data_IF_347970378717
#
_entry.id   IF_347970378717
#
_cell.length_a   1.000
_cell.length_b   1.000
_cell.length_c   1.000
_cell.angle_alpha   90.00
_cell.angle_beta   90.00
_cell.angle_gamma   90.00
#
_symmetry.space_group_name_H-M   'P 1'
#
loop_
_entity.id
_entity.type
_entity.pdbx_description
1 polymer ?
#
# COMPACT_ATOMS: atom_id res chain seq x y z
N UNK A 1 -28.66 10.10 27.05
CA UNK A 1 -26.99 9.87 26.70
C UNK A 1 -26.95 8.87 25.14
N UNK A 2 -26.48 8.94 24.41
CA UNK A 2 -26.25 8.40 23.48
C UNK A 2 -25.06 6.93 23.98
N UNK A 3 -24.88 5.60 23.90
CA UNK A 3 -24.38 4.69 24.04
C UNK A 3 -22.63 4.58 23.72
N UNK A 4 -21.50 4.99 23.91
CA UNK A 4 -20.48 4.69 23.41
C UNK A 4 -20.40 3.49 23.47
N UNK A 5 -19.89 2.86 21.61
CA UNK A 5 -19.42 1.30 21.84
C UNK A 5 -18.10 1.25 21.30
N UNK A 6 -16.75 0.63 21.88
CA UNK A 6 -15.84 0.25 21.59
C UNK A 6 -16.24 -0.78 20.01
N UNK A 7 -15.36 0.39 19.17
CA UNK A 7 -15.76 -0.89 17.96
C UNK A 7 -14.58 -1.54 17.62
N UNK A 8 -15.01 -2.95 17.07
CA UNK A 8 -13.68 -3.86 16.74
C UNK A 8 -13.17 -3.73 15.02
N UNK A 9 -12.63 -3.21 14.44
CA UNK A 9 -12.17 -3.35 12.91
C UNK A 9 -12.00 -4.25 12.15
N UNK A 10 -12.68 -4.91 11.67
CA UNK A 10 -12.85 -6.10 11.36
C UNK A 10 -11.87 -6.34 9.93
N UNK A 11 -11.72 -4.85 9.07
CA UNK A 11 -11.21 -5.38 7.37
C UNK A 11 -9.73 -4.56 8.11
N UNK A 12 -8.82 -4.42 8.28
CA UNK A 12 -7.51 -3.74 8.99
C UNK A 12 -6.49 -3.87 7.92
N UNK A 13 -6.10 -3.36 6.89
CA UNK A 13 -4.98 -3.90 5.78
C UNK A 13 -3.38 -2.83 6.55
N UNK A 14 -2.36 -3.30 6.22
CA UNK A 14 -0.67 -2.32 6.66
C UNK A 14 -0.51 -2.79 4.73
N UNK A 15 0.43 -1.60 4.79
CA UNK A 15 1.34 -1.09 3.75
C UNK A 15 2.70 -1.48 4.31
N UNK A 16 3.32 -2.82 3.39
CA UNK A 16 4.52 -3.53 3.46
C UNK A 16 5.33 -2.28 3.23
N UNK A 17 6.79 -2.30 3.87
CA UNK A 17 7.76 -1.87 3.33
C UNK A 17 8.30 -2.15 1.64
N UNK A 18 8.72 -1.86 0.81
CA UNK A 18 9.04 -3.24 -0.08
C UNK A 18 10.88 -3.66 0.04
N UNK A 19 11.25 -2.76 0.86
CA UNK A 19 12.84 -3.85 1.40
C UNK A 19 12.24 -4.98 1.91
N UNK A 20 10.91 -5.40 2.73
CA UNK A 20 10.76 -6.37 3.04
C UNK A 20 10.94 -7.81 2.25
N UNK A 21 10.91 -7.92 0.88
CA UNK A 21 11.74 -9.19 0.46
C UNK A 21 13.08 -9.52 0.29
N UNK A 22 13.68 -8.02 0.03
CA UNK A 22 15.63 -8.26 0.33
C UNK A 22 15.46 -8.41 1.77
N UNK A 23 15.36 -8.03 2.23
CA UNK A 23 15.35 -8.17 3.84
C UNK A 23 14.92 -10.04 4.56
N UNK A 24 14.01 -10.01 4.04
CA UNK A 24 13.12 -11.58 4.45
C UNK A 24 12.94 -12.83 3.67
N UNK A 25 13.11 -12.06 2.26
CA UNK A 25 13.08 -13.34 1.80
C UNK A 25 14.32 -14.20 1.01
N UNK A 26 14.20 -15.84 1.08
CA UNK A 26 15.35 -16.64 0.86
C UNK A 26 16.28 -16.24 -0.55
N UNK A 27 17.62 -15.25 -0.55
CA UNK A 27 17.83 -15.25 -1.57
C UNK A 27 17.89 -16.06 -3.29
N UNK A 28 17.17 -17.36 -2.60
CA UNK A 28 17.21 -17.81 -4.16
C UNK A 28 15.89 -17.29 -5.20
N UNK A 29 15.33 -16.55 -4.25
CA UNK A 29 13.57 -16.13 -4.68
C UNK A 29 13.59 -14.42 -4.83
N UNK A 30 14.34 -14.14 -4.81
CA UNK A 30 14.41 -12.37 -4.15
C UNK A 30 14.42 -11.70 -5.86
N UNK A 31 14.72 -12.20 -6.69
CA UNK A 31 14.75 -12.19 -8.63
C UNK A 31 12.99 -12.24 -9.04
N UNK A 32 12.28 -13.20 -8.27
CA UNK A 32 10.72 -13.43 -8.48
C UNK A 32 9.98 -12.99 -7.46
N UNK A 33 10.29 -12.19 -6.13
CA UNK A 33 9.36 -10.77 -5.73
C UNK A 33 8.76 -10.05 -6.22
N UNK A 34 8.09 -9.36 -5.92
CA UNK A 34 7.23 -8.31 -5.87
C UNK A 34 7.99 -6.58 -5.83
N UNK A 35 8.10 -6.42 -6.90
CA UNK A 35 8.70 -5.24 -7.38
C UNK A 35 8.00 -4.10 -7.79
N UNK A 36 8.28 -2.74 -7.05
CA UNK A 36 7.29 -1.47 -7.63
C UNK A 36 8.54 -0.82 -9.14
N UNK A 37 7.43 -0.85 -10.17
CA UNK A 37 8.35 -0.67 -11.13
C UNK A 37 7.36 0.80 -11.90
N UNK A 38 8.16 1.51 -13.30
CA UNK A 38 7.21 2.52 -13.58
C UNK A 38 6.55 1.98 -15.13
N UNK A 39 5.40 1.98 -15.45
CA UNK A 39 5.26 1.79 -16.93
C UNK A 39 5.72 3.43 -18.05
N UNK A 40 5.08 2.91 -19.11
CA UNK A 40 5.51 3.92 -19.86
C UNK A 40 4.81 5.47 -19.64
N UNK A 41 4.05 5.43 -18.83
CA UNK A 41 2.99 6.70 -19.25
C UNK A 41 3.51 6.91 -17.38
N UNK A 42 4.80 6.41 -16.76
CA UNK A 42 5.54 7.13 -15.29
C UNK A 42 4.62 6.58 -14.14
N UNK A 43 3.69 6.06 -14.34
CA UNK A 43 2.92 5.46 -12.83
C UNK A 43 3.07 4.46 -12.66
N UNK A 44 3.37 3.88 -11.06
CA UNK A 44 3.73 3.29 -10.27
C UNK A 44 2.71 1.76 -10.68
N UNK A 45 3.92 0.39 -10.85
CA UNK A 45 3.16 -0.66 -10.80
C UNK A 45 3.64 -1.70 -10.22
N UNK A 46 2.50 -3.09 -9.68
CA UNK A 46 3.61 -3.90 -9.05
C UNK A 46 4.13 -5.06 -9.98
N UNK A 47 5.25 -4.66 -10.60
CA UNK A 47 5.26 -6.17 -10.91
C UNK A 47 5.89 -7.25 -10.73
N UNK A 48 5.18 -8.75 -10.41
CA UNK A 48 5.33 -10.06 -10.08
C UNK A 48 6.00 -10.69 -10.87
N UNK A 49 6.82 -11.16 -10.97
CA UNK A 49 7.21 -12.15 -11.33
C UNK A 49 7.38 -11.22 -13.05
N UNK A 50 7.06 -11.99 -14.03
CA UNK A 50 6.60 -11.23 -15.54
C UNK A 50 5.33 -10.77 -15.50
N UNK A 51 4.56 -10.58 -14.63
CA UNK A 51 3.18 -10.07 -14.45
C UNK A 51 3.10 -8.84 -13.99
N UNK A 52 3.00 -7.76 -15.17
CA UNK A 52 2.53 -6.10 -14.58
C UNK A 52 1.22 -6.20 -13.77
N UNK A 53 1.05 -6.02 -12.70
CA UNK A 53 -0.10 -5.82 -11.69
C UNK A 53 -0.21 -4.34 -11.49
N UNK A 54 -1.63 -3.84 -11.78
CA UNK A 54 -1.72 -2.33 -11.78
C UNK A 54 -3.22 -2.01 -12.44
N UNK A 55 -3.99 -1.00 -12.27
CA UNK A 55 -5.02 -0.43 -12.90
C UNK A 55 -4.34 0.48 -13.43
N UNK A 56 -5.74 1.33 -14.58
CA UNK A 56 -4.89 2.31 -15.62
C UNK A 56 -4.27 3.23 -14.56
N UNK A 57 -5.16 3.69 -13.57
CA UNK A 57 -4.68 4.65 -12.37
C UNK A 57 -3.33 4.76 -12.12
N UNK A 58 -2.83 3.16 -11.66
CA UNK A 58 -1.98 2.98 -11.55
C UNK A 58 -1.66 1.74 -10.01
N UNK A 59 -0.69 1.80 -8.95
CA UNK A 59 -0.31 1.21 -7.96
C UNK A 59 -1.15 1.60 -6.87
N UNK A 60 -0.84 3.06 -6.63
CA UNK A 60 -1.52 4.38 -5.81
C UNK A 60 -3.06 3.61 -5.36
N UNK A 61 -3.64 3.94 -6.40
CA UNK A 61 -5.36 3.29 -6.13
C UNK A 61 -5.69 2.00 -5.93
N UNK A 62 -4.81 1.07 -5.82
CA UNK A 62 -5.07 -0.85 -5.48
C UNK A 62 -4.74 -0.70 -3.80
N UNK A 63 -4.32 0.47 -3.02
CA UNK A 63 -3.45 0.01 -1.69
C UNK A 63 -4.57 0.81 -1.12
N UNK A 64 -5.78 1.23 -1.43
CA UNK A 64 -6.09 2.71 -1.06
C UNK A 64 -5.61 3.76 -0.65
N UNK A 65 -4.81 4.12 -1.43
CA UNK A 65 -3.61 5.32 -0.46
C UNK A 65 -4.28 6.47 -1.06
N UNK A 66 -5.19 7.26 0.41
CA UNK A 66 -5.77 8.63 -0.27
C UNK A 66 -7.06 8.19 0.16
N UNK A 67 -7.52 6.93 0.41
CA UNK A 67 -8.89 6.43 0.47
C UNK A 67 -9.85 7.16 1.33
N UNK A 68 -9.47 7.24 2.62
CA UNK A 68 -9.92 8.44 3.49
C UNK A 68 -9.93 9.46 3.87
N UNK A 69 -9.28 9.95 3.21
CA UNK A 69 -8.79 11.68 2.89
C UNK A 69 -9.48 12.64 2.06
N UNK A 70 -10.60 12.09 1.68
CA UNK A 70 -11.61 12.48 1.05
C UNK A 70 -11.50 12.84 -0.92
N UNK A 71 -10.04 12.64 -1.26
CA UNK A 71 -9.33 13.15 -2.41
C UNK A 71 -8.49 12.03 -2.52
N UNK A 72 -8.89 10.86 -3.53
CA UNK A 72 -7.95 10.09 -4.06
C UNK A 72 -7.61 10.39 -5.08
N UNK A 73 -6.28 11.10 -5.52
CA UNK A 73 -5.75 11.31 -6.47
C UNK A 73 -5.26 9.76 -7.00
N UNK A 74 -5.29 9.26 -7.53
CA UNK A 74 -5.30 7.54 -8.17
C UNK A 74 -3.88 7.31 -8.76
N UNK A 75 -3.88 8.51 -9.46
CA UNK A 75 -3.42 8.71 -10.81
C UNK A 75 -1.95 9.35 -10.04
N UNK A 76 -2.24 10.03 -9.09
CA UNK A 76 -1.07 10.96 -8.54
C UNK A 76 0.06 10.76 -7.75
N UNK A 77 -0.53 10.05 -6.84
CA UNK A 77 0.08 9.29 -5.89
C UNK A 77 1.03 8.39 -6.63
N UNK A 78 2.07 8.00 -5.11
CA UNK A 78 3.09 7.13 -5.13
C UNK A 78 2.69 6.55 -3.74
N UNK A 79 2.92 5.13 -3.85
CA UNK A 79 2.62 4.54 -2.90
C UNK A 79 3.03 4.96 -1.90
N UNK A 80 5.01 5.15 -1.39
CA UNK A 80 5.11 5.94 -0.92
C UNK A 80 4.66 7.01 0.39
N UNK A 81 3.35 7.91 -0.69
CA UNK A 81 2.62 8.79 0.39
C UNK A 81 1.33 8.36 0.76
N UNK A 82 1.27 6.96 1.52
CA UNK A 82 0.74 6.79 2.03
C UNK A 82 0.54 7.69 3.35
N UNK A 83 -0.42 7.19 3.92
CA UNK A 83 -0.60 7.91 5.87
C UNK A 83 0.60 7.22 6.67
N UNK A 84 0.93 7.54 6.95
CA UNK A 84 2.13 7.04 8.11
C UNK A 84 1.40 5.33 9.29
N UNK A 85 0.74 6.12 9.28
CA UNK A 85 -0.20 4.67 9.90
C UNK A 85 -0.67 3.61 9.22
N UNK A 86 -0.10 3.47 8.07
CA UNK A 86 -0.31 2.60 7.01
C UNK A 86 1.26 1.61 7.00
N UNK A 87 2.03 2.18 7.34
CA UNK A 87 3.35 1.72 7.38
C UNK A 87 3.70 1.70 9.11
N UNK A 88 3.31 2.18 9.85
CA UNK A 88 3.89 2.45 11.14
C UNK A 88 2.62 2.24 11.83
N UNK A 89 3.01 1.18 13.10
CA UNK A 89 1.86 0.47 13.91
C UNK A 89 1.56 1.84 14.60
N UNK A 90 3.06 2.41 15.36
CA UNK A 90 2.41 3.32 16.63
C UNK A 90 1.94 4.57 16.30
N UNK A 91 2.27 5.07 14.67
CA UNK A 91 1.07 6.37 13.98
C UNK A 91 -0.01 5.75 13.75
N UNK A 92 -0.36 4.40 13.58
CA UNK A 92 -1.61 3.81 13.44
C UNK A 92 -2.48 4.55 15.01
N UNK A 93 -2.30 3.91 15.84
CA UNK A 93 -2.76 3.79 16.89
C UNK A 93 -3.75 5.33 17.35
N UNK A 94 -3.80 6.30 16.67
CA UNK A 94 -4.10 7.58 16.82
C UNK A 94 -5.45 7.52 15.84
N UNK A 95 -5.73 6.51 14.70
CA UNK A 95 -6.57 6.57 13.18
C UNK A 95 -7.42 5.44 13.93
N UNK A 96 -7.67 4.85 14.95
CA UNK A 96 -8.26 3.91 15.40
C UNK A 96 -9.11 4.79 16.13
#
# INVERSE_FOLDING_TARGET
MSRTYDAIDADGHILEPFSLWDDYLDPKYRDRAPKLVRDDNGREKLLLEEKLLGSRAGFGGIGGVGARQGIVAADAMDYKDGRKGGFNPHARIPDM
#
